data_IF_058344609672
#
_entry.id   IF_058344609672
#
_cell.length_a   1.000
_cell.length_b   1.000
_cell.length_c   1.000
_cell.angle_alpha   90.00
_cell.angle_beta   90.00
_cell.angle_gamma   90.00
#
_symmetry.space_group_name_H-M   'P 1'
#
loop_
_entity.id
_entity.type
_entity.pdbx_description
1 polymer ?
#
# COMPACT_ATOMS: atom_id res chain seq x y z
N UNK A 1 23.95 2.90 19.21
CA UNK A 1 23.04 3.90 17.85
C UNK A 1 22.30 2.62 17.14
N UNK A 2 21.05 2.18 17.33
CA UNK A 2 20.33 1.51 16.14
C UNK A 2 19.86 2.74 15.10
N UNK A 3 20.29 2.18 13.80
CA UNK A 3 20.17 2.55 12.19
C UNK A 3 18.54 2.56 12.32
N UNK A 4 18.29 3.63 12.80
CA UNK A 4 16.70 3.50 12.02
C UNK A 4 16.70 3.76 10.57
N UNK A 5 15.98 3.30 9.33
CA UNK A 5 15.65 4.14 8.00
C UNK A 5 14.94 5.14 8.47
N UNK A 6 15.18 6.36 7.66
CA UNK A 6 14.33 7.30 7.28
C UNK A 6 13.67 7.29 6.03
N UNK A 7 11.83 7.32 6.22
CA UNK A 7 11.40 7.15 5.61
C UNK A 7 10.72 8.33 4.87
N UNK A 8 11.07 8.98 3.74
CA UNK A 8 10.56 9.80 2.88
C UNK A 8 9.60 9.43 2.22
N UNK A 9 8.49 9.81 1.28
CA UNK A 9 7.98 10.34 0.33
C UNK A 9 7.93 11.10 -0.40
N UNK A 10 8.20 10.76 -1.97
CA UNK A 10 8.36 11.75 -2.94
C UNK A 10 8.19 11.52 -4.11
N UNK A 11 6.68 12.34 -4.52
CA UNK A 11 5.73 12.19 -5.32
C UNK A 11 5.00 11.09 -5.02
N UNK A 12 4.69 9.82 -6.09
CA UNK A 12 4.24 8.38 -5.43
C UNK A 12 5.04 7.42 -5.44
N UNK A 13 5.96 7.48 -4.60
CA UNK A 13 7.09 6.89 -4.68
C UNK A 13 6.95 7.08 -2.62
N UNK A 14 7.79 5.77 -2.01
CA UNK A 14 8.00 5.93 -0.64
C UNK A 14 9.04 5.53 -0.61
N UNK A 15 10.55 5.82 0.16
CA UNK A 15 11.57 5.57 -0.06
C UNK A 15 12.30 5.10 1.75
N UNK A 16 12.74 4.26 1.73
CA UNK A 16 13.48 4.09 3.19
C UNK A 16 15.08 4.33 2.79
N UNK A 17 15.47 5.42 3.45
CA UNK A 17 17.18 5.46 4.07
C UNK A 17 17.89 5.64 5.20
N UNK A 18 19.18 4.57 4.66
CA UNK A 18 19.71 4.42 6.14
C UNK A 18 21.05 5.52 5.65
N UNK A 19 21.10 6.54 6.12
CA UNK A 19 22.18 8.15 5.59
C UNK A 19 21.84 8.42 4.56
N UNK A 20 22.73 8.32 3.67
CA UNK A 20 22.41 8.60 2.46
C UNK A 20 21.92 7.59 1.66
N UNK A 21 22.28 6.20 1.76
CA UNK A 21 22.16 5.40 1.14
C UNK A 21 20.41 4.90 0.66
N UNK A 22 19.52 4.43 0.20
CA UNK A 22 18.27 4.46 -0.29
C UNK A 22 18.50 2.50 0.07
N UNK A 23 17.46 2.13 0.68
CA UNK A 23 17.58 0.57 1.00
C UNK A 23 16.40 -0.14 1.21
N UNK A 24 15.20 0.61 0.93
CA UNK A 24 14.06 0.26 0.53
C UNK A 24 13.18 0.79 -0.48
N UNK A 25 11.83 0.75 -1.17
CA UNK A 25 11.17 1.48 -1.77
C UNK A 25 10.37 0.77 -2.33
N UNK A 26 9.35 1.67 -2.30
CA UNK A 26 7.60 0.88 -2.92
C UNK A 26 7.45 2.43 -3.69
N UNK A 27 7.26 2.07 -5.14
CA UNK A 27 6.11 3.28 -5.93
C UNK A 27 5.23 2.62 -6.53
N UNK A 28 3.93 3.68 -6.96
CA UNK A 28 2.90 2.84 -7.28
C UNK A 28 2.29 3.63 -8.32
N UNK A 29 1.51 3.44 -8.94
CA UNK A 29 0.74 4.93 -9.91
C UNK A 29 -0.98 5.29 -9.55
N UNK A 30 -1.41 6.18 -9.14
CA UNK A 30 -2.35 6.52 -8.63
C UNK A 30 -3.60 6.61 -9.86
N UNK A 31 -4.28 6.32 -10.32
CA UNK A 31 -5.90 6.12 -10.71
C UNK A 31 -7.13 6.31 -9.97
N UNK A 32 -7.95 6.73 -11.25
CA UNK A 32 -9.45 6.84 -10.05
C UNK A 32 -9.82 5.40 -9.25
N UNK A 33 -9.86 4.50 -10.23
CA UNK A 33 -10.19 2.97 -9.88
C UNK A 33 -9.24 2.96 -8.31
N UNK A 34 -7.89 3.62 -8.01
CA UNK A 34 -7.40 3.02 -6.83
C UNK A 34 -5.71 3.58 -7.02
N UNK A 35 -5.09 2.52 -6.32
CA UNK A 35 -3.61 2.59 -6.67
C UNK A 35 -2.91 1.20 -6.71
N UNK A 36 -2.09 1.24 -8.09
CA UNK A 36 -1.46 0.02 -8.74
C UNK A 36 0.36 -0.06 -8.52
N UNK A 37 0.81 -0.77 -7.36
CA UNK A 37 1.92 -1.03 -7.18
C UNK A 37 2.87 -1.30 -8.14
N UNK A 38 3.63 -0.61 -9.00
CA UNK A 38 4.44 -0.95 -10.15
C UNK A 38 5.92 -1.13 -9.48
N UNK A 39 6.56 -1.16 -8.63
CA UNK A 39 7.87 -1.17 -8.12
C UNK A 39 7.53 -1.27 -6.46
N UNK A 40 8.57 -2.69 -5.75
CA UNK A 40 9.27 -3.07 -4.45
C UNK A 40 10.29 -3.30 -4.31
N UNK A 41 11.09 -2.66 -3.86
CA UNK A 41 12.12 -3.10 -3.77
C UNK A 41 12.59 -3.01 -2.15
N UNK A 42 13.73 -4.15 -1.56
CA UNK A 42 13.70 -4.00 0.07
C UNK A 42 14.87 -4.62 0.01
N UNK A 43 16.00 -4.30 0.41
CA UNK A 43 17.56 -4.83 0.30
C UNK A 43 17.40 -5.14 2.21
N UNK A 44 17.30 -4.61 2.77
CA UNK A 44 16.92 -5.37 4.05
C UNK A 44 15.48 -5.33 4.64
N UNK A 45 15.40 -6.88 4.56
CA UNK A 45 14.02 -7.69 5.01
C UNK A 45 13.45 -6.75 6.55
N UNK A 46 13.92 -6.52 6.98
CA UNK A 46 13.19 -5.95 8.63
C UNK A 46 12.36 -4.77 8.08
N UNK A 47 12.98 -4.07 6.64
CA UNK A 47 12.46 -2.55 6.58
C UNK A 47 11.27 -2.91 6.18
N UNK A 48 10.67 -4.47 5.38
CA UNK A 48 9.31 -4.47 4.39
C UNK A 48 8.24 -3.99 5.74
N UNK A 49 7.90 -4.42 6.64
CA UNK A 49 6.92 -4.42 7.55
C UNK A 49 6.86 -2.50 7.97
N UNK A 50 7.72 -2.47 8.32
CA UNK A 50 7.46 -0.83 8.68
C UNK A 50 7.65 0.31 7.34
N UNK A 51 7.92 -0.39 5.86
CA UNK A 51 7.82 0.27 4.79
C UNK A 51 6.22 0.15 4.40
N UNK A 52 5.68 -1.00 4.13
CA UNK A 52 3.91 -1.70 4.15
C UNK A 52 3.25 -0.71 4.92
N UNK A 53 3.37 -0.60 6.62
CA UNK A 53 2.66 0.30 7.19
C UNK A 53 2.20 1.77 6.93
N UNK A 54 3.63 2.16 6.16
CA UNK A 54 3.51 3.37 5.87
C UNK A 54 2.87 4.13 4.98
N UNK A 55 3.42 3.11 3.80
CA UNK A 55 2.51 3.15 2.53
C UNK A 55 1.15 2.27 2.46
N UNK A 56 0.82 1.80 3.37
CA UNK A 56 -0.83 1.42 3.83
C UNK A 56 -1.80 2.88 4.59
N UNK A 57 -1.00 3.37 4.89
CA UNK A 57 -1.62 4.66 6.02
C UNK A 57 -1.91 5.47 4.92
N UNK A 58 -0.72 5.84 4.05
CA UNK A 58 -0.86 6.83 2.78
C UNK A 58 -1.56 6.46 2.05
N UNK A 59 -2.13 5.43 1.27
CA UNK A 59 -3.03 5.11 0.44
C UNK A 59 -4.57 4.86 0.86
N UNK A 60 -4.87 4.45 2.50
CA UNK A 60 -6.09 5.19 3.19
C UNK A 60 -6.16 6.61 3.06
N UNK A 61 -5.28 7.14 3.52
CA UNK A 61 -5.81 8.52 3.17
C UNK A 61 -5.85 9.10 2.33
N UNK A 62 -5.63 8.53 1.34
CA UNK A 62 -6.22 9.26 -0.18
C UNK A 62 -7.80 8.75 -0.62
N UNK A 63 -8.30 7.90 0.16
CA UNK A 63 -9.31 8.12 -0.24
C UNK A 63 -9.45 6.78 -0.96
N UNK A 64 -8.82 6.52 -1.40
CA UNK A 64 -8.92 5.38 -3.27
C UNK A 64 -9.07 3.66 -2.96
N UNK A 65 -9.97 2.92 -3.32
CA UNK A 65 -10.91 2.46 -2.67
C UNK A 65 -9.95 1.10 -2.49
N UNK A 66 -9.16 0.88 -3.73
CA UNK A 66 -8.60 -0.48 -4.02
C UNK A 66 -7.27 -0.04 -3.95
N UNK A 67 -6.28 -1.26 -3.60
CA UNK A 67 -4.96 -1.55 -3.90
C UNK A 67 -4.83 -2.44 -4.73
N UNK A 68 -4.11 -2.18 -5.76
CA UNK A 68 -3.63 -3.82 -6.74
C UNK A 68 -1.95 -3.93 -7.43
N UNK A 69 -1.59 -5.19 -7.09
CA UNK A 69 -0.03 -5.19 -7.68
C UNK A 69 -0.11 -6.47 -8.49
N UNK A 70 1.03 -6.50 -9.34
CA UNK A 70 1.80 -8.05 -10.16
C UNK A 70 2.87 -8.13 -9.34
N UNK A 71 2.26 -9.65 -9.48
CA UNK A 71 3.44 -10.46 -8.51
C UNK A 71 4.07 -11.99 -9.22
N UNK A 72 4.84 -12.60 -9.36
CA UNK A 72 5.00 -14.03 -9.62
C UNK A 72 4.85 -14.33 -8.53
N UNK A 73 4.18 -16.04 -8.84
CA UNK A 73 4.09 -16.87 -7.92
C UNK A 73 5.19 -16.99 -6.73
N UNK A 74 6.72 -17.33 -7.65
CA UNK A 74 7.68 -17.48 -6.74
C UNK A 74 8.39 -16.15 -6.05
N UNK A 75 7.91 -15.15 -5.69
CA UNK A 75 8.84 -14.15 -4.84
C UNK A 75 7.74 -14.43 -3.44
N UNK A 76 8.96 -14.67 -3.17
CA UNK A 76 8.79 -15.17 -1.63
C UNK A 76 7.90 -13.69 -0.65
N UNK A 77 8.27 -12.29 -1.26
CA UNK A 77 8.31 -11.37 -0.60
C UNK A 77 6.24 -10.98 -0.53
N UNK A 78 5.63 -11.81 -2.02
CA UNK A 78 4.64 -11.56 -1.84
C UNK A 78 3.45 -12.36 -0.63
N UNK A 79 3.94 -13.70 -0.29
CA UNK A 79 3.24 -14.39 0.53
C UNK A 79 2.89 -13.43 1.79
N UNK A 80 4.07 -12.61 2.17
CA UNK A 80 4.08 -11.81 2.90
C UNK A 80 3.29 -10.64 3.28
N UNK A 81 3.31 -9.81 1.55
CA UNK A 81 1.94 -8.88 1.17
C UNK A 81 0.62 -9.48 1.26
N UNK A 82 0.24 -11.09 1.04
CA UNK A 82 -0.61 -11.02 1.19
C UNK A 82 -1.00 -11.30 2.60
N UNK A 83 0.08 -11.56 2.96
CA UNK A 83 -0.58 -12.04 4.81
C UNK A 83 -0.97 -10.85 5.65
N UNK A 84 -0.27 -9.80 5.56
CA UNK A 84 -0.47 -8.22 5.73
C UNK A 84 -1.62 -7.22 5.76
N UNK A 85 -1.75 -7.40 4.04
CA UNK A 85 -2.60 -6.27 3.55
C UNK A 85 -4.05 -7.19 2.82
N UNK A 86 -3.92 -8.79 3.28
CA UNK A 86 -5.21 -9.21 2.83
C UNK A 86 -5.80 -9.70 1.41
N UNK A 87 -4.49 -9.29 0.45
CA UNK A 87 -5.06 -9.47 -1.19
C UNK A 87 -5.86 -10.44 -1.20
N UNK A 88 -6.78 -10.64 -1.95
CA UNK A 88 -7.55 -11.55 -3.49
C UNK A 88 -6.34 -11.83 -4.63
N UNK A 89 -6.52 -12.67 -4.75
CA UNK A 89 -5.17 -13.00 -6.01
C UNK A 89 -6.15 -13.48 -7.34
N UNK A 90 -6.14 -13.24 -8.30
CA UNK A 90 -6.65 -13.35 -9.65
C UNK A 90 -5.98 -13.29 -10.94
N UNK A 91 -5.44 -14.42 -11.81
CA UNK A 91 -4.71 -14.44 -12.67
C UNK A 91 -3.18 -13.69 -12.78
N UNK A 92 -2.51 -13.74 -11.49
CA UNK A 92 -1.71 -12.81 -10.99
C UNK A 92 -1.46 -11.61 -10.74
N UNK A 93 -2.89 -11.00 -10.53
CA UNK A 93 -2.78 -9.80 -10.18
C UNK A 93 -3.68 -9.60 -8.73
N UNK A 94 -2.26 -9.25 -7.74
CA UNK A 94 -3.40 -8.87 -6.18
C UNK A 94 -4.43 -8.21 -5.77
N UNK A 95 -5.08 -7.96 -5.25
CA UNK A 95 -6.21 -6.65 -5.18
C UNK A 95 -6.33 -6.68 -4.04
N UNK A 96 -6.20 -5.79 -3.18
CA UNK A 96 -6.81 -5.56 -1.61
C UNK A 96 -7.73 -4.30 -2.12
N UNK A 97 -9.00 -4.50 -1.06
CA UNK A 97 -9.87 -3.78 -0.84
C UNK A 97 -10.64 -3.14 0.24
N UNK A 98 -10.23 -1.89 0.37
CA UNK A 98 -10.43 -0.81 1.27
C UNK A 98 -11.95 -0.79 2.20
N UNK A 99 -12.13 -1.82 2.55
CA UNK A 99 -13.84 -2.32 3.31
C UNK A 99 -14.02 -1.47 4.31
N UNK A 100 -13.36 -0.35 4.80
CA UNK A 100 -13.63 0.45 5.84
C UNK A 100 -14.09 2.10 4.85
N UNK A 101 -13.77 1.87 3.65
CA UNK A 101 -13.89 3.12 2.49
C UNK A 101 -15.42 2.74 2.08
N UNK A 102 -16.00 1.80 2.21
CA UNK A 102 -17.00 1.18 1.69
C UNK A 102 -18.20 1.83 2.72
N UNK A 103 -17.95 1.17 3.80
CA UNK A 103 -18.79 1.54 5.50
C UNK A 103 -19.00 2.85 5.70
N UNK A 104 -18.22 3.53 5.68
CA UNK A 104 -18.01 4.98 5.25
C UNK A 104 -18.89 5.86 4.06
N UNK A 105 -18.87 5.15 3.32
CA UNK A 105 -19.56 5.91 1.72
C UNK A 105 -21.03 5.84 1.99
N UNK A 106 -21.17 4.12 2.54
CA UNK A 106 -22.75 3.88 3.02
C UNK A 106 -23.28 4.79 3.84
N UNK A 107 -22.10 5.04 4.81
CA UNK A 107 -23.17 6.15 5.95
C UNK A 107 -23.42 7.49 5.20
N UNK A 108 -22.68 8.12 4.41
CA UNK A 108 -22.38 9.32 4.30
C UNK A 108 -23.40 9.38 3.01
N UNK A 109 -23.79 8.38 2.24
CA UNK A 109 -25.01 8.54 1.51
C UNK A 109 -26.81 8.19 2.25
N UNK A 110 -26.46 7.08 3.33
CA UNK A 110 -27.66 7.58 4.19
C UNK A 110 -28.04 8.71 4.98
N UNK A 111 -26.69 9.44 5.36
CA UNK A 111 -27.12 10.47 6.06
C UNK A 111 -27.69 11.38 4.79
N UNK A 112 -27.47 11.45 3.84
CA UNK A 112 -28.13 12.59 2.86
C UNK A 112 -29.41 12.35 2.31
N UNK A 113 -29.86 10.95 2.74
CA UNK A 113 -31.26 10.78 2.19
C UNK A 113 -32.07 10.78 3.43
N UNK A 114 -31.49 10.85 4.68
CA UNK A 114 -32.64 11.31 5.95
C UNK A 114 -32.38 12.79 5.66
N UNK A 115 -31.81 13.70 5.60
CA UNK A 115 -31.67 15.09 5.35
C UNK A 115 -32.52 15.58 4.10
N UNK A 116 -33.03 14.86 3.35
CA UNK A 116 -34.17 14.97 2.30
C UNK A 116 -35.83 14.90 2.78
#
# INVERSE_FOLDING_TARGET
>A
MTGYAELRQSGPCLIAWQGPTPVAQIAWDAAESGWYINFLSVEQPQLLTPLLAKFRKLWRSSGKPILSFHASPDNQVIGRLIGILGAECFAGLYTIVDLDHQSRKKHHEQDRERTL
#
